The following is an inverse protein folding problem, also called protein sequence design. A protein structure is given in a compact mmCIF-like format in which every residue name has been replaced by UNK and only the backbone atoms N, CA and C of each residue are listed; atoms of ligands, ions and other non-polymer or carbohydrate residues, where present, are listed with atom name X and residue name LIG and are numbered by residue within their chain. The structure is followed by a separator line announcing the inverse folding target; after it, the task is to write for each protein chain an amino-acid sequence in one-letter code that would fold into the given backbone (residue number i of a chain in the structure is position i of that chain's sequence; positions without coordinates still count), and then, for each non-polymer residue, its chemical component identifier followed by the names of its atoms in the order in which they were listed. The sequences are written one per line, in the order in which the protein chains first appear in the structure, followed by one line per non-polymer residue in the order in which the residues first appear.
data_IF_282887926950
#
_entry.id   IF_282887926950
#
_cell.length_a   1.000
_cell.length_b   1.000
_cell.length_c   1.000
_cell.angle_alpha   90.00
_cell.angle_beta   90.00
_cell.angle_gamma   90.00
#
_symmetry.space_group_name_H-M   'P 1'
#
loop_
_entity.id
_entity.type
_entity.pdbx_description
1 polymer ?
#
# COMPACT_ATOMS: atom_id res chain seq x y z
N UNK A 1 -11.83 -11.18 -5.30
CA UNK A 1 -11.66 -10.02 -4.82
C UNK A 1 -10.48 -9.74 -4.18
N UNK A 2 -9.55 -10.29 -4.39
CA UNK A 2 -8.36 -10.22 -2.98
C UNK A 2 -6.74 -9.72 -3.47
N UNK A 3 -5.93 -9.60 -2.50
CA UNK A 3 -4.93 -9.52 -3.50
C UNK A 3 -3.84 -10.42 -4.22
N UNK A 4 -4.51 -11.54 -4.58
CA UNK A 4 -4.70 -12.52 -5.28
C UNK A 4 -4.66 -12.04 -6.96
N UNK A 5 -6.24 -11.70 -6.99
CA UNK A 5 -6.35 -10.89 -8.30
C UNK A 5 -6.23 -9.88 -8.76
N UNK A 6 -5.10 -8.92 -7.91
CA UNK A 6 -3.87 -8.14 -8.18
C UNK A 6 -3.15 -8.52 -8.48
N UNK A 7 -2.59 -9.47 -8.20
CA UNK A 7 -1.35 -10.56 -8.94
C UNK A 7 -1.86 -11.08 -10.19
N UNK A 8 -2.86 -11.64 -10.44
CA UNK A 8 -3.19 -11.95 -12.19
C UNK A 8 -2.98 -10.79 -13.19
N UNK A 9 -3.69 -9.91 -12.69
CA UNK A 9 -3.00 -8.41 -13.81
C UNK A 9 -1.59 -8.27 -13.47
N UNK A 10 -1.03 -8.65 -12.84
CA UNK A 10 0.78 -8.02 -12.55
C UNK A 10 1.76 -9.46 -13.08
N UNK A 11 1.21 -10.10 -13.79
CA UNK A 11 1.48 -11.22 -14.84
C UNK A 11 2.07 -11.18 -16.01
N UNK A 12 2.55 -9.52 -15.55
CA UNK A 12 3.35 -9.09 -16.92
C UNK A 12 4.36 -7.95 -16.15
N UNK A 13 5.42 -8.32 -15.14
CA UNK A 13 6.82 -7.70 -15.27
C UNK A 13 7.62 -8.97 -14.05
N UNK A 14 8.59 -9.15 -13.58
CA UNK A 14 9.19 -8.90 -12.48
C UNK A 14 9.88 -7.89 -12.38
N UNK A 15 8.80 -7.16 -12.03
CA UNK A 15 9.26 -5.45 -11.87
C UNK A 15 9.28 -5.91 -10.08
N UNK A 16 10.86 -5.05 -9.74
CA UNK A 16 11.29 -5.03 -8.15
C UNK A 16 9.95 -4.28 -7.61
N UNK A 17 10.04 -5.25 -6.16
CA UNK A 17 8.97 -4.52 -5.31
C UNK A 17 9.01 -3.51 -4.72
N UNK A 18 10.25 -2.70 -5.08
CA UNK A 18 10.52 -1.04 -4.73
C UNK A 18 10.06 -0.17 -5.94
N UNK A 19 9.94 -0.82 -6.83
CA UNK A 19 9.45 -0.18 -8.19
C UNK A 19 7.72 -0.04 -8.05
N UNK A 20 7.33 -0.85 -7.42
CA UNK A 20 5.81 -0.80 -7.46
C UNK A 20 5.28 -0.37 -6.36
N UNK A 21 6.25 -0.43 -4.60
CA UNK A 21 5.80 0.74 -4.15
C UNK A 21 5.78 1.81 -4.27
N UNK A 22 6.78 2.67 -5.00
CA UNK A 22 6.93 3.55 -5.60
C UNK A 22 5.78 4.23 -6.32
N UNK A 23 5.48 3.18 -7.25
CA UNK A 23 4.58 3.73 -8.51
C UNK A 23 2.97 3.88 -7.73
N UNK A 24 2.91 3.28 -6.65
CA UNK A 24 1.37 3.08 -6.01
C UNK A 24 1.37 4.15 -5.57
N UNK A 25 2.39 4.82 -5.02
CA UNK A 25 2.81 6.49 -4.21
C UNK A 25 2.37 7.23 -4.92
N UNK A 26 3.05 7.02 -6.32
CA UNK A 26 2.80 8.33 -7.02
C UNK A 26 1.03 8.36 -7.61
N UNK A 27 0.71 7.08 -7.54
CA UNK A 27 -0.73 6.97 -8.36
C UNK A 27 -1.68 7.55 -6.55
N UNK A 28 -1.55 7.02 -5.56
CA UNK A 28 -1.69 7.77 -4.33
C UNK A 28 -1.80 9.65 -4.37
N UNK A 29 -0.97 9.83 -4.71
CA UNK A 29 -0.50 11.14 -4.85
C UNK A 29 -1.39 12.10 -5.80
N UNK A 30 -1.88 11.52 -7.01
CA UNK A 30 -3.07 11.65 -8.13
C UNK A 30 -4.02 11.85 -7.35
N UNK A 31 -4.62 10.44 -6.72
CA UNK A 31 -5.81 10.35 -6.63
C UNK A 31 -6.18 11.47 -5.55
N UNK A 32 -5.26 11.40 -4.37
CA UNK A 32 -5.78 12.69 -3.60
C UNK A 32 -6.21 13.55 -4.29
N UNK A 33 -5.35 14.59 -5.32
CA UNK A 33 -6.04 15.93 -5.63
C UNK A 33 -7.71 16.04 -5.91
N UNK A 34 -7.71 14.84 -6.38
CA UNK A 34 -9.18 14.74 -6.45
C UNK A 34 -10.27 14.46 -5.52
N UNK A 35 -9.65 14.01 -4.45
CA UNK A 35 -10.54 13.70 -3.29
C UNK A 35 -10.53 14.44 -2.74
N UNK A 36 -12.19 14.43 -2.11
CA UNK A 36 -12.63 15.11 -0.49
C UNK A 36 -12.88 14.63 0.89
N UNK A 37 -12.52 15.37 1.03
CA UNK A 37 -13.55 14.48 2.85
C UNK A 37 -14.08 15.56 4.06
N UNK A 38 -15.02 14.92 4.45
CA UNK A 38 -15.94 15.74 5.48
C UNK A 38 -16.76 16.66 4.40
N UNK A 39 -16.44 18.06 4.91
CA UNK A 39 -17.02 19.14 4.86
C UNK A 39 -16.47 19.75 3.05
N UNK A 40 -16.11 18.91 2.65
CA UNK A 40 -15.55 19.13 0.93
C UNK A 40 -14.27 19.35 1.17
N UNK A 41 -13.16 19.28 2.26
CA UNK A 41 -11.94 19.93 2.19
C UNK A 41 -11.15 18.89 1.56
N UNK A 42 -10.09 19.31 1.29
CA UNK A 42 -9.18 18.91 0.36
C UNK A 42 -7.88 18.31 1.28
N UNK A 43 -7.70 16.98 1.08
CA UNK A 43 -6.88 15.77 1.69
C UNK A 43 -5.74 15.96 1.45
N UNK A 44 -4.90 16.35 2.62
CA UNK A 44 -3.32 16.43 2.57
C UNK A 44 -3.21 15.31 2.53
N UNK A 45 -1.90 14.61 1.94
CA UNK A 45 -1.38 13.50 2.07
C UNK A 45 0.06 13.62 1.67
N UNK A 46 0.81 12.77 3.08
CA UNK A 46 2.29 13.28 2.91
C UNK A 46 2.74 11.34 2.88
N UNK A 47 3.61 10.56 2.57
CA UNK A 47 4.34 9.15 2.15
C UNK A 47 5.52 9.14 2.22
N UNK A 48 6.09 8.49 3.16
CA UNK A 48 7.23 8.03 3.92
C UNK A 48 7.43 6.62 3.04
N UNK A 49 8.50 6.77 2.62
CA UNK A 49 8.65 4.99 2.09
C UNK A 49 10.59 4.52 2.83
N UNK A 50 10.45 3.28 2.83
CA UNK A 50 11.76 2.71 3.70
C UNK A 50 11.68 1.44 2.77
N UNK A 51 12.96 0.91 2.92
CA UNK A 51 13.41 -0.41 1.80
C UNK A 51 14.65 -1.15 3.12
N UNK A 52 13.73 -2.20 3.30
CA UNK A 52 14.95 -3.22 4.16
C UNK A 52 14.61 -4.54 4.83
N UNK A 53 14.98 -4.74 5.36
CA UNK A 53 14.58 -6.14 6.24
C UNK A 53 13.81 -6.25 7.13
N UNK A 54 12.78 -6.86 7.15
CA UNK A 54 11.91 -6.73 8.34
C UNK A 54 11.41 -8.08 9.38
N UNK A 55 11.05 -8.53 9.81
CA UNK A 55 10.29 -9.36 11.23
C UNK A 55 9.12 -9.45 10.59
N UNK A 56 8.44 -10.85 10.17
CA UNK A 56 7.02 -10.77 10.16
C UNK A 56 6.72 -11.84 11.34
N UNK A 57 5.68 -11.70 11.91
CA UNK A 57 4.35 -12.70 12.34
C UNK A 57 2.85 -12.45 12.10
N UNK A 58 2.60 -13.45 13.13
CA UNK A 58 1.30 -13.46 13.58
C UNK A 58 0.95 -13.15 14.96
N UNK A 59 0.29 -12.04 15.40
CA UNK A 59 0.61 -11.77 17.02
C UNK A 59 -1.47 -11.77 17.30
N UNK A 60 -1.56 -12.32 18.51
CA UNK A 60 -2.72 -13.00 18.92
C UNK A 60 -3.40 -14.08 18.72
N UNK A 61 -4.15 -14.85 19.73
CA UNK A 61 -4.49 -16.40 19.74
C UNK A 61 -5.64 -16.21 19.59
N UNK A 62 -6.66 -15.23 19.91
CA UNK A 62 -8.41 -14.87 19.65
C UNK A 62 -8.41 -14.66 18.65
N UNK A 63 -7.82 -13.16 18.12
CA UNK A 63 -8.28 -12.24 17.10
C UNK A 63 -6.31 -12.20 16.12
N UNK A 64 -5.86 -13.09 15.99
CA UNK A 64 -4.84 -13.19 15.00
C UNK A 64 -4.90 -11.97 13.91
N UNK A 65 -3.70 -10.95 14.25
CA UNK A 65 -3.34 -10.24 13.07
C UNK A 65 -1.61 -10.31 12.64
N UNK A 66 -1.67 -9.73 11.09
CA UNK A 66 0.18 -9.85 10.32
C UNK A 66 0.27 -8.58 10.75
N UNK A 67 1.44 -8.66 11.72
CA UNK A 67 2.78 -7.71 11.76
C UNK A 67 3.92 -7.40 11.25
N UNK A 68 4.18 -6.51 11.14
CA UNK A 68 5.96 -6.33 11.00
C UNK A 68 6.28 -5.39 12.24
N UNK A 69 7.46 -6.14 12.24
CA UNK A 69 8.40 -5.40 13.48
C UNK A 69 9.96 -5.46 12.77
#
# INVERSE_FOLDING_TARGET
GGLKDYDVVINQKNGNSTSRALETAIQMMETVKTMKYGDNQDVQLKIGIHYGRVIAGVIGVHKPQFSLI
#
